data_IF_425991145978
#
_entry.id   IF_425991145978
#
_cell.length_a   1.000
_cell.length_b   1.000
_cell.length_c   1.000
_cell.angle_alpha   90.00
_cell.angle_beta   90.00
_cell.angle_gamma   90.00
#
_symmetry.space_group_name_H-M   'P 1'
#
loop_
_entity.id
_entity.type
_entity.pdbx_description
1 polymer ?
#
# COMPACT_ATOMS: atom_id res chain seq x y z
N UNK A 1 -13.55 -18.85 -26.45
CA UNK A 1 -12.87 -16.97 -27.29
C UNK A 1 -12.08 -17.07 -27.58
N UNK A 2 -11.72 -16.00 -28.21
CA UNK A 2 -10.33 -15.03 -28.67
C UNK A 2 -9.88 -14.10 -27.02
N UNK A 3 -8.46 -14.68 -27.17
CA UNK A 3 -8.51 -13.36 -25.68
C UNK A 3 -6.86 -13.09 -25.66
N UNK A 4 -6.64 -11.78 -25.10
CA UNK A 4 -5.73 -10.76 -25.39
C UNK A 4 -4.36 -11.81 -24.83
N UNK A 5 -4.72 -12.98 -24.08
CA UNK A 5 -3.28 -14.04 -23.69
C UNK A 5 -3.12 -14.70 -24.94
N UNK A 6 -3.85 -14.82 -26.30
CA UNK A 6 -3.46 -15.44 -27.01
C UNK A 6 -2.59 -15.00 -28.13
N UNK A 7 -2.60 -13.97 -28.45
CA UNK A 7 -1.03 -13.10 -28.77
C UNK A 7 -0.11 -12.33 -27.92
N UNK A 8 0.13 -13.11 -26.87
CA UNK A 8 0.89 -12.69 -25.87
C UNK A 8 2.05 -13.06 -26.59
N UNK A 9 3.25 -12.86 -27.23
CA UNK A 9 4.91 -13.08 -28.15
C UNK A 9 6.08 -12.84 -27.32
N UNK A 10 5.76 -11.48 -26.38
CA UNK A 10 6.58 -10.72 -25.66
C UNK A 10 6.25 -10.47 -24.52
N UNK A 11 8.06 -10.63 -23.87
CA UNK A 11 7.51 -9.78 -22.01
C UNK A 11 6.89 -8.51 -21.70
N UNK A 12 7.02 -8.17 -23.14
CA UNK A 12 6.90 -6.57 -22.94
C UNK A 12 4.72 -6.60 -23.45
N UNK A 13 4.21 -6.02 -22.28
CA UNK A 13 2.71 -5.97 -22.90
C UNK A 13 2.49 -4.87 -23.16
N UNK A 14 2.81 -3.96 -23.51
CA UNK A 14 2.39 -2.74 -24.70
C UNK A 14 3.07 -3.41 -25.97
N UNK A 15 3.63 -3.91 -26.36
CA UNK A 15 3.72 -4.54 -27.71
C UNK A 15 3.17 -5.90 -27.92
N UNK A 16 2.54 -6.59 -27.29
CA UNK A 16 1.54 -7.52 -27.25
C UNK A 16 0.00 -6.62 -27.59
N UNK A 17 0.10 -5.73 -26.49
CA UNK A 17 -0.97 -4.79 -26.75
C UNK A 17 -1.73 -4.35 -28.46
N UNK A 18 -0.41 -4.35 -29.09
CA UNK A 18 -0.51 -3.67 -30.40
C UNK A 18 -0.90 -4.42 -31.57
N UNK A 19 -0.73 -5.79 -31.34
CA UNK A 19 -1.42 -6.70 -32.20
C UNK A 19 -2.59 -7.05 -31.92
N UNK A 20 -3.26 -6.47 -31.54
CA UNK A 20 -4.80 -6.36 -31.22
C UNK A 20 -5.26 -5.10 -31.81
N UNK A 21 -6.21 -4.92 -32.78
CA UNK A 21 -6.67 -4.44 -33.45
C UNK A 21 -7.83 -3.69 -32.24
N UNK A 22 -7.93 -2.39 -32.17
CA UNK A 22 -8.45 -1.03 -31.95
C UNK A 22 -10.08 -1.88 -31.53
N UNK A 23 -10.61 -2.01 -32.30
CA UNK A 23 -11.90 -2.91 -32.40
C UNK A 23 -12.22 -3.72 -31.25
N UNK A 24 -11.60 -4.95 -31.84
CA UNK A 24 -11.25 -6.06 -30.93
C UNK A 24 -10.93 -5.68 -29.43
N UNK A 25 -10.31 -5.04 -29.44
CA UNK A 25 -9.96 -4.08 -27.66
C UNK A 25 -11.26 -3.11 -26.74
N UNK A 26 -11.69 -2.68 -28.11
CA UNK A 26 -12.88 -2.08 -27.52
C UNK A 26 -14.41 -2.88 -27.16
N UNK A 27 -14.43 -4.04 -28.30
CA UNK A 27 -15.63 -5.09 -27.27
C UNK A 27 -15.42 -6.10 -26.26
N UNK A 28 -13.50 -5.91 -26.00
CA UNK A 28 -13.41 -7.17 -25.19
C UNK A 28 -13.31 -6.38 -23.79
N UNK A 29 -13.34 -5.14 -23.49
CA UNK A 29 -13.24 -4.28 -22.92
C UNK A 29 -14.75 -4.10 -22.29
N UNK A 30 -15.88 -3.71 -23.45
CA UNK A 30 -17.24 -3.88 -22.90
C UNK A 30 -17.69 -4.69 -22.45
N UNK A 31 -17.61 -6.34 -23.42
CA UNK A 31 -17.37 -7.27 -22.74
C UNK A 31 -17.20 -7.17 -21.13
N UNK A 32 -16.57 -7.24 -20.51
CA UNK A 32 -15.53 -7.21 -19.39
C UNK A 32 -16.31 -6.03 -18.64
N UNK A 33 -16.59 -5.31 -18.99
CA UNK A 33 -17.83 -4.12 -18.03
C UNK A 33 -18.86 -4.75 -17.83
N UNK A 34 -19.73 -5.64 -18.90
CA UNK A 34 -21.05 -6.53 -18.51
C UNK A 34 -20.82 -7.75 -17.42
N UNK A 35 -19.07 -8.09 -17.45
CA UNK A 35 -18.88 -9.34 -16.40
C UNK A 35 -18.75 -8.59 -15.26
N UNK A 36 -18.80 -7.25 -14.69
CA UNK A 36 -19.15 -6.83 -13.53
C UNK A 36 -20.50 -6.33 -13.31
N UNK A 37 -20.84 -7.65 -12.70
CA UNK A 37 -21.98 -7.92 -12.41
C UNK A 37 -22.19 -7.01 -11.18
N UNK A 38 -23.48 -6.42 -10.59
CA UNK A 38 -23.23 -5.57 -9.36
C UNK A 38 -23.31 -6.27 -8.09
N UNK A 39 -22.59 -5.15 -7.14
CA UNK A 39 -22.17 -6.25 -5.50
C UNK A 39 -23.57 -7.11 -5.01
N UNK A 40 -24.95 -6.39 -5.56
CA UNK A 40 -26.05 -7.01 -5.31
C UNK A 40 -26.66 -8.66 -5.62
N UNK A 41 -25.61 -8.89 -6.87
CA UNK A 41 -26.15 -10.18 -8.13
C UNK A 41 -24.71 -11.00 -7.25
N UNK A 42 -23.53 -10.64 -6.85
CA UNK A 42 -22.56 -11.69 -6.71
C UNK A 42 -22.47 -11.87 -4.87
N UNK A 43 -23.49 -10.78 -3.78
CA UNK A 43 -23.59 -10.92 -2.35
C UNK A 43 -25.02 -11.08 -2.03
N UNK A 44 -25.96 -11.09 -2.86
CA UNK A 44 -27.04 -10.79 -2.78
C UNK A 44 -27.90 -9.15 -2.39
N UNK A 45 -28.89 -9.08 -1.37
CA UNK A 45 -29.30 -7.87 -1.22
C UNK A 45 -29.74 -8.35 0.45
N UNK A 46 -29.51 -7.34 0.96
CA UNK A 46 -30.38 -7.33 2.12
C UNK A 46 -30.74 -6.01 2.53
N UNK A 47 -32.00 -5.67 3.35
CA UNK A 47 -32.46 -4.15 3.92
C UNK A 47 -31.40 -3.48 4.47
N UNK A 48 -30.93 -1.98 4.21
CA UNK A 48 -30.33 -1.85 4.55
C UNK A 48 -30.00 -1.37 6.01
N UNK A 49 -31.38 -1.42 6.81
CA UNK A 49 -31.64 -1.15 8.38
C UNK A 49 -31.16 -2.54 8.76
N UNK A 50 -31.65 -2.77 8.08
CA UNK A 50 -30.94 -4.89 8.58
C UNK A 50 -29.69 -4.90 9.06
N UNK A 51 -28.70 -4.49 7.77
CA UNK A 51 -27.45 -4.79 7.56
C UNK A 51 -27.47 -3.73 8.61
N UNK A 52 -27.59 -2.41 8.54
CA UNK A 52 -26.97 -1.38 9.11
C UNK A 52 -26.97 -2.27 11.23
N UNK A 53 -28.28 -2.69 11.18
CA UNK A 53 -28.15 -3.36 13.11
C UNK A 53 -27.46 -4.31 12.85
N UNK A 54 -27.04 -5.39 12.25
CA UNK A 54 -26.33 -6.24 12.29
C UNK A 54 -24.38 -5.75 12.43
N UNK A 55 -24.25 -4.94 11.45
CA UNK A 55 -22.93 -4.21 11.57
C UNK A 55 -22.54 -3.36 12.69
N UNK A 56 -23.55 -2.79 13.31
CA UNK A 56 -23.27 -1.82 14.55
C UNK A 56 -23.54 -3.06 15.93
N UNK A 57 -24.19 -4.15 15.99
CA UNK A 57 -24.71 -4.76 16.86
C UNK A 57 -22.66 -5.74 16.72
N UNK A 58 -22.15 -6.25 15.68
CA UNK A 58 -20.97 -6.78 15.36
C UNK A 58 -19.85 -6.06 15.95
N UNK A 59 -19.84 -4.82 16.30
CA UNK A 59 -18.72 -3.68 16.51
C UNK A 59 -18.99 -3.45 18.13
N UNK A 60 -19.89 -4.09 19.05
CA UNK A 60 -20.33 -3.59 20.10
C UNK A 60 -20.11 -2.48 20.72
N UNK A 61 -20.19 -1.46 19.89
CA UNK A 61 -19.92 0.20 20.43
C UNK A 61 -21.26 0.76 20.93
N UNK A 62 -21.64 1.43 21.96
CA UNK A 62 -22.88 2.16 22.05
C UNK A 62 -23.44 2.82 21.11
N UNK A 63 -24.76 3.02 20.79
CA UNK A 63 -25.81 3.90 20.10
C UNK A 63 -25.00 4.93 19.76
N UNK A 64 -24.89 5.96 21.22
CA UNK A 64 -23.72 7.33 21.47
C UNK A 64 -22.70 7.49 20.84
N UNK A 65 -22.03 6.57 20.62
CA UNK A 65 -20.76 6.91 19.71
C UNK A 65 -21.19 6.71 17.68
N UNK A 66 -21.91 6.74 17.26
CA UNK A 66 -22.71 6.68 16.15
C UNK A 66 -22.69 8.37 15.76
N UNK A 67 -21.96 8.77 15.31
CA UNK A 67 -22.21 10.56 15.10
C UNK A 67 -22.49 11.46 13.42
N UNK A 68 -22.71 10.20 12.54
CA UNK A 68 -23.58 10.73 11.42
C UNK A 68 -24.62 9.77 10.91
N UNK A 69 -25.54 10.95 10.42
CA UNK A 69 -26.93 10.34 9.19
C UNK A 69 -26.33 9.78 8.25
N UNK A 70 -25.45 10.28 7.60
CA UNK A 70 -25.20 10.26 6.16
C UNK A 70 -23.88 8.97 5.77
N UNK A 71 -23.56 8.45 7.01
CA UNK A 71 -22.30 7.59 7.32
C UNK A 71 -22.90 6.69 8.38
N UNK A 72 -23.47 6.16 8.85
CA UNK A 72 -24.10 5.86 9.80
C UNK A 72 -23.30 4.56 10.33
N UNK A 73 -22.13 4.37 9.81
CA UNK A 73 -21.31 3.12 10.86
C UNK A 73 -20.25 4.50 11.24
N UNK A 74 -19.99 5.49 10.90
CA UNK A 74 -19.44 6.40 11.65
C UNK A 74 -19.25 6.83 12.87
N UNK A 75 -18.27 6.21 13.60
CA UNK A 75 -18.46 6.26 15.18
C UNK A 75 -16.98 7.08 16.11
N UNK A 76 -17.30 8.55 16.59
CA UNK A 76 -16.37 8.91 16.98
C UNK A 76 -15.44 7.96 18.04
N UNK A 77 -14.19 8.32 17.64
CA UNK A 77 -13.18 7.76 17.89
C UNK A 77 -12.10 8.39 19.53
N UNK A 78 -12.08 8.34 20.07
CA UNK A 78 -11.54 9.63 21.30
C UNK A 78 -10.05 8.96 21.56
N UNK A 79 -9.26 10.13 20.32
CA UNK A 79 -7.65 10.51 20.35
C UNK A 79 -6.85 10.11 21.21
N UNK A 80 -6.14 9.20 21.79
CA UNK A 80 -5.63 9.24 22.85
C UNK A 80 -4.17 10.23 22.90
N UNK A 81 -4.33 10.44 21.86
CA UNK A 81 -2.92 11.89 21.78
C UNK A 81 -3.54 12.86 21.52
N UNK A 82 -3.25 13.80 22.41
CA UNK A 82 -3.50 15.17 22.54
C UNK A 82 -2.36 16.16 22.20
N UNK A 83 -1.44 15.65 21.59
CA UNK A 83 -0.41 16.89 21.38
C UNK A 83 -0.73 17.59 20.03
N UNK A 84 0.07 18.27 19.67
CA UNK A 84 -0.20 19.12 18.17
C UNK A 84 0.03 17.81 16.78
N UNK A 85 -1.10 18.13 15.99
CA UNK A 85 -0.98 17.19 14.84
C UNK A 85 0.28 16.35 14.03
N UNK A 86 0.52 15.54 13.84
CA UNK A 86 1.30 14.61 13.56
C UNK A 86 1.54 14.37 11.96
N UNK A 87 2.37 14.66 10.76
CA UNK A 87 2.46 14.05 9.84
C UNK A 87 2.57 12.82 9.45
N UNK A 88 1.73 11.95 8.76
CA UNK A 88 1.88 10.75 8.78
C UNK A 88 2.05 9.82 7.62
N UNK A 89 3.10 9.18 7.80
CA UNK A 89 3.72 8.58 6.16
C UNK A 89 3.49 6.78 6.26
N UNK A 90 2.83 6.13 5.47
CA UNK A 90 2.47 4.70 4.78
C UNK A 90 3.74 4.77 3.75
N UNK A 91 4.98 3.61 4.38
CA UNK A 91 5.61 3.13 3.12
C UNK A 91 5.33 1.88 2.59
N UNK A 92 4.45 1.76 1.79
CA UNK A 92 3.85 -0.11 0.87
C UNK A 92 5.09 -0.18 0.35
N UNK A 93 5.22 -1.74 0.62
CA UNK A 93 6.41 -2.58 0.22
C UNK A 93 6.00 -3.30 -0.51
N UNK A 94 5.94 -3.09 -2.19
CA UNK A 94 6.15 -4.37 -3.23
C UNK A 94 6.25 -5.83 -2.84
N UNK A 95 5.60 -6.61 -2.43
CA UNK A 95 6.11 -7.72 -2.21
C UNK A 95 6.57 -8.48 -1.60
N UNK A 96 7.07 -7.52 -0.44
CA UNK A 96 7.99 -7.78 1.01
C UNK A 96 7.26 -8.70 2.04
N UNK A 97 6.69 -9.81 1.73
CA UNK A 97 6.58 -10.80 2.98
C UNK A 97 7.14 -11.16 3.97
N UNK A 98 7.08 -11.39 4.86
CA UNK A 98 7.87 -11.77 6.20
C UNK A 98 8.93 -13.16 6.13
N UNK A 99 8.63 -13.65 4.87
CA UNK A 99 9.83 -14.68 4.44
C UNK A 99 11.00 -14.07 4.17
N UNK A 100 11.18 -12.94 4.19
CA UNK A 100 12.16 -12.13 3.37
C UNK A 100 13.06 -11.31 5.11
N UNK A 101 11.98 -11.50 5.89
CA UNK A 101 12.44 -10.66 6.80
C UNK A 101 12.98 -11.29 8.40
N UNK A 102 14.45 -11.18 8.95
CA UNK A 102 15.14 -11.89 9.76
C UNK A 102 14.55 -12.18 10.53
N UNK A 103 13.51 -10.69 11.50
CA UNK A 103 13.47 -10.79 12.60
C UNK A 103 11.81 -11.52 12.85
N UNK A 104 11.60 -11.60 12.16
CA UNK A 104 10.00 -12.44 11.48
C UNK A 104 10.37 -13.75 11.52
N UNK A 105 11.66 -14.64 11.38
CA UNK A 105 11.44 -15.93 11.29
C UNK A 105 11.87 -16.39 9.75
N UNK A 106 12.21 -15.19 8.72
CA UNK A 106 12.31 -15.00 7.87
C UNK A 106 14.16 -15.11 7.46
N UNK A 107 14.25 -15.52 5.81
CA UNK A 107 15.68 -15.10 4.94
C UNK A 107 16.08 -14.07 5.72
N UNK A 108 17.87 -13.68 5.58
CA UNK A 108 18.25 -12.78 6.58
C UNK A 108 18.75 -11.58 5.33
N UNK A 109 17.37 -11.31 4.89
CA UNK A 109 17.74 -10.29 3.77
C UNK A 109 16.88 -8.68 4.10
N UNK A 110 17.13 -9.09 5.26
CA UNK A 110 16.35 -7.58 5.68
C UNK A 110 17.03 -6.72 7.22
N UNK A 111 18.55 -6.74 6.81
CA UNK A 111 19.38 -6.45 7.80
C UNK A 111 19.20 -4.82 8.47
N UNK A 112 18.58 -4.00 7.44
CA UNK A 112 18.30 -2.62 7.87
C UNK A 112 16.57 -2.53 8.65
N UNK A 113 15.87 -3.37 7.81
CA UNK A 113 14.47 -3.79 8.42
C UNK A 113 14.43 -4.34 10.20
N UNK A 114 15.14 -5.10 9.95
CA UNK A 114 15.93 -5.82 11.70
C UNK A 114 16.11 -4.75 12.18
N UNK A 115 17.21 -3.97 12.27
CA UNK A 115 17.54 -2.68 13.17
C UNK A 115 16.54 -1.72 13.57
N UNK A 116 15.84 -1.45 12.35
CA UNK A 116 15.14 -0.15 12.67
C UNK A 116 13.35 -1.33 13.65
N UNK A 117 13.24 -2.46 13.37
CA UNK A 117 12.59 -2.63 13.99
C UNK A 117 13.08 -3.23 15.83
N UNK A 118 13.96 -2.53 15.71
CA UNK A 118 14.62 -2.52 17.69
C UNK A 118 14.11 -1.12 17.96
N UNK A 119 13.70 -0.62 17.03
CA UNK A 119 13.54 1.49 17.63
C UNK A 119 12.24 1.48 17.62
N UNK A 120 11.26 0.89 17.05
CA UNK A 120 9.84 0.88 16.86
C UNK A 120 8.81 -0.34 17.12
N UNK A 121 7.76 0.38 17.21
CA UNK A 121 6.16 -0.88 17.43
C UNK A 121 6.53 -1.61 16.28
N UNK A 122 6.91 -3.13 16.52
CA UNK A 122 6.83 -4.43 15.69
C UNK A 122 5.77 -4.80 15.57
N UNK A 123 4.89 -5.09 14.63
CA UNK A 123 3.86 -6.18 14.46
C UNK A 123 4.33 -7.53 14.42
N UNK A 124 4.34 -8.58 14.91
CA UNK A 124 4.78 -9.87 14.54
C UNK A 124 4.03 -10.49 14.23
N UNK A 125 2.82 -10.63 14.21
CA UNK A 125 1.73 -11.71 13.32
C UNK A 125 0.58 -10.58 12.64
N UNK A 126 1.21 -9.87 11.74
CA UNK A 126 0.39 -9.28 10.68
C UNK A 126 0.24 -9.91 9.46
N UNK A 127 -1.27 -10.32 8.78
CA UNK A 127 -1.36 -10.88 7.68
C UNK A 127 -2.26 -9.88 6.85
N UNK A 128 -1.96 -10.10 5.54
CA UNK A 128 -2.25 -9.37 4.39
C UNK A 128 -3.38 -9.81 3.84
N UNK A 129 -4.29 -8.87 3.32
CA UNK A 129 -5.86 -9.64 3.13
C UNK A 129 -6.17 -10.19 1.40
N UNK A 130 -4.72 -10.08 0.67
CA UNK A 130 -4.61 -10.52 -0.44
C UNK A 130 -3.45 -10.70 -1.02
N UNK A 131 -3.12 -11.14 -1.93
CA UNK A 131 -1.71 -11.77 -2.54
C UNK A 131 -1.77 -10.60 -4.33
N UNK A 132 -2.08 -9.65 -4.21
CA UNK A 132 -1.82 -8.07 -5.19
C UNK A 132 -2.03 -7.19 -4.45
N UNK A 133 -1.24 -6.68 -5.36
CA UNK A 133 -0.67 -4.85 -4.75
C UNK A 133 -1.99 -3.88 -4.37
N UNK A 134 -3.01 -4.03 -5.18
CA UNK A 134 -4.60 -3.19 -5.61
C UNK A 134 -5.36 -3.76 -3.87
N UNK A 135 -4.77 -4.92 -3.25
CA UNK A 135 -5.39 -5.48 -2.34
C UNK A 135 -5.03 -4.70 -1.06
N UNK A 136 -3.59 -4.58 -0.53
CA UNK A 136 -2.82 -4.02 -0.34
C UNK A 136 -3.38 -2.68 0.11
N UNK A 137 -3.37 -1.66 -1.41
CA UNK A 137 -3.40 -0.26 -0.95
C UNK A 137 -4.93 -0.40 -0.27
N UNK A 138 -5.95 -0.98 -0.56
CA UNK A 138 -6.96 -1.05 -0.45
C UNK A 138 -7.28 -1.29 0.99
N UNK A 139 -6.42 -2.44 1.48
CA UNK A 139 -6.27 -1.98 3.11
C UNK A 139 -5.64 -1.33 3.47
N UNK A 140 -4.82 -0.97 3.35
CA UNK A 140 -3.53 0.32 4.15
C UNK A 140 -4.27 1.78 3.58
N UNK A 141 -5.28 2.05 2.33
CA UNK A 141 -5.84 3.53 2.53
C UNK A 141 -6.98 3.51 2.66
N UNK A 142 -7.83 1.98 3.11
CA UNK A 142 -9.21 2.30 3.49
C UNK A 142 -9.94 1.06 4.15
N UNK A 143 -9.31 0.48 4.67
CA UNK A 143 -9.30 -0.95 5.77
C UNK A 143 -10.80 -1.84 4.94
N UNK A 144 -9.92 -1.77 3.58
CA UNK A 144 -11.68 -2.53 3.24
C UNK A 144 -11.18 -4.42 3.16
N UNK A 145 -12.21 -4.90 3.37
CA UNK A 145 -12.40 -6.27 4.05
C UNK A 145 -12.33 -6.75 2.68
N UNK A 146 -11.48 -7.69 1.89
CA UNK A 146 -11.02 -8.58 0.63
C UNK A 146 -12.85 -9.41 0.15
N UNK A 147 -13.24 -9.00 -1.22
CA UNK A 147 -14.30 -9.77 -1.23
C UNK A 147 -13.35 -10.59 -2.48
N UNK A 148 -14.12 -11.83 -2.94
CA UNK A 148 -14.38 -12.40 -4.46
C UNK A 148 -14.33 -12.18 -4.93
N UNK A 149 -15.15 -10.84 -5.49
CA UNK A 149 -14.89 -9.86 -6.47
C UNK A 149 -13.68 -9.07 -6.64
N UNK A 150 -13.45 -8.81 -8.18
CA UNK A 150 -12.16 -7.68 -8.29
C UNK A 150 -12.20 -6.76 -7.13
N UNK A 151 -10.52 -6.10 -7.14
CA UNK A 151 -10.20 -5.08 -6.09
C UNK A 151 -11.10 -3.89 -6.66
N UNK A 152 -11.45 -3.38 -5.84
CA UNK A 152 -12.10 -2.18 -5.95
C UNK A 152 -11.45 -0.89 -6.75
N UNK A 153 -10.05 -0.65 -6.80
CA UNK A 153 -9.03 0.16 -7.37
C UNK A 153 -9.40 0.15 -8.73
N UNK A 154 -9.68 -1.43 -9.37
CA UNK A 154 -9.45 -1.58 -10.36
C UNK A 154 -10.81 -2.02 -11.37
N UNK A 155 -11.73 -1.42 -11.09
CA UNK A 155 -13.26 -0.95 -11.19
C UNK A 155 -13.01 0.11 -11.50
N UNK A 156 -13.93 0.16 -12.85
CA UNK A 156 -13.45 1.42 -14.16
C UNK A 156 -15.69 2.20 -13.57
N UNK A 157 -15.94 1.82 -12.71
CA UNK A 157 -17.28 2.25 -12.11
C UNK A 157 -17.47 2.69 -10.53
N UNK A 158 -15.71 2.12 -9.97
CA UNK A 158 -16.27 2.10 -8.49
C UNK A 158 -15.00 3.05 -7.94
N UNK A 159 -14.65 4.32 -8.77
CA UNK A 159 -13.45 5.47 -8.63
C UNK A 159 -13.40 6.30 -7.20
N UNK A 160 -14.97 6.33 -6.70
CA UNK A 160 -15.15 7.54 -5.42
C UNK A 160 -15.67 6.71 -4.78
N UNK A 161 -16.06 7.52 -3.44
CA UNK A 161 -16.57 7.43 -2.68
C UNK A 161 -16.42 6.09 -1.57
N UNK A 162 -15.42 5.92 -1.47
CA UNK A 162 -14.82 5.26 -0.58
C UNK A 162 -14.25 5.98 0.91
N UNK A 163 -14.58 5.78 1.86
CA UNK A 163 -13.78 6.48 3.18
C UNK A 163 -12.23 5.77 3.27
N UNK A 164 -11.31 6.92 3.33
CA UNK A 164 -9.96 6.59 2.92
C UNK A 164 -9.08 7.15 4.35
N UNK A 165 -8.09 6.87 4.62
CA UNK A 165 -7.47 7.80 5.72
C UNK A 165 -7.04 9.36 5.15
N UNK A 166 -7.09 8.80 3.23
CA UNK A 166 -6.38 10.12 2.86
C UNK A 166 -7.47 11.24 2.91
N UNK A 167 -8.47 10.99 2.18
CA UNK A 167 -10.35 11.43 2.59
C UNK A 167 -10.28 12.01 4.18
N UNK A 168 -10.52 11.42 4.92
CA UNK A 168 -10.64 11.92 6.14
C UNK A 168 -9.34 12.91 6.60
N UNK A 169 -8.18 12.87 6.43
CA UNK A 169 -6.97 13.62 6.77
C UNK A 169 -7.42 15.19 6.05
N UNK A 170 -7.64 15.29 4.75
CA UNK A 170 -7.58 15.90 3.74
C UNK A 170 -8.85 16.93 4.20
N UNK A 171 -10.07 16.69 5.04
CA UNK A 171 -11.24 17.32 5.83
C UNK A 171 -10.78 17.80 6.85
N UNK A 172 -8.80 16.99 7.26
CA UNK A 172 -8.48 17.96 8.44
C UNK A 172 -7.74 19.08 8.38
N UNK A 173 -7.64 19.05 7.31
CA UNK A 173 -6.61 20.18 6.63
C UNK A 173 -5.09 20.07 6.10
N UNK A 174 -5.10 18.26 6.26
CA UNK A 174 -3.90 17.61 5.63
C UNK A 174 -3.35 17.34 4.25
N UNK A 175 -2.32 18.02 3.92
CA UNK A 175 -1.93 18.27 2.22
C UNK A 175 -1.64 16.26 2.70
N UNK A 176 -2.13 15.61 1.21
CA UNK A 176 -2.67 14.28 1.32
C UNK A 176 -1.59 14.21 -0.15
N UNK A 177 -0.62 12.81 -0.15
CA UNK A 177 -0.49 12.93 -1.48
C UNK A 177 0.26 11.02 -1.59
N UNK A 178 0.20 10.93 -2.66
CA UNK A 178 0.43 9.49 -3.22
C UNK A 178 2.15 9.42 -3.86
N UNK A 179 2.64 9.03 -3.87
CA UNK A 179 4.79 8.96 -4.38
C UNK A 179 4.76 7.81 -4.59
N UNK A 180 4.97 7.27 -6.30
CA UNK A 180 5.29 6.07 -7.01
C UNK A 180 6.36 6.28 -7.80
N UNK A 181 7.19 5.38 -8.15
CA UNK A 181 8.61 5.47 -9.02
C UNK A 181 7.36 4.68 -10.31
N UNK A 182 7.07 4.65 -10.50
CA UNK A 182 6.15 4.06 -11.62
C UNK A 182 4.99 4.73 -12.31
N UNK A 183 4.51 4.15 -13.29
CA UNK A 183 3.61 5.53 -13.79
C UNK A 183 2.10 5.23 -13.12
N UNK A 184 2.09 6.78 -13.05
CA UNK A 184 0.42 6.48 -12.29
C UNK A 184 -0.75 5.50 -12.58
N UNK A 185 -1.13 5.41 -14.45
CA UNK A 185 -1.51 4.53 -15.28
C UNK A 185 -2.20 3.29 -14.43
N UNK A 186 -1.20 2.88 -14.14
CA UNK A 186 -1.40 1.48 -13.87
C UNK A 186 -2.28 0.86 -13.23
N UNK A 187 -3.03 -0.24 -13.52
CA UNK A 187 -4.11 -0.74 -12.95
C UNK A 187 -5.08 0.66 -12.21
N UNK A 188 -5.56 1.50 -13.02
CA UNK A 188 -6.29 2.55 -12.19
C UNK A 188 -6.46 3.37 -10.82
N UNK A 189 -5.15 3.16 -10.86
CA UNK A 189 -4.27 4.00 -9.30
C UNK A 189 -4.75 5.56 -9.65
N UNK A 190 -4.55 5.99 -10.36
CA UNK A 190 -4.50 7.43 -10.68
C UNK A 190 -6.26 8.15 -10.13
N UNK A 191 -7.12 7.26 -10.66
CA UNK A 191 -8.51 7.52 -10.45
C UNK A 191 -8.81 7.54 -9.51
N UNK A 192 -8.83 6.40 -8.51
CA UNK A 192 -8.93 5.99 -7.37
C UNK A 192 -8.34 6.89 -6.25
N UNK A 193 -6.85 7.09 -6.64
CA UNK A 193 -6.44 7.66 -5.65
C UNK A 193 -7.23 9.68 -5.61
N UNK A 194 -7.24 9.95 -7.07
CA UNK A 194 -7.86 11.12 -6.52
C UNK A 194 -9.24 10.84 -6.54
N UNK A 195 -9.81 10.17 -6.95
CA UNK A 195 -11.24 10.09 -6.44
C UNK A 195 -11.49 9.82 -4.57
N UNK A 196 -10.50 9.71 -4.13
CA UNK A 196 -10.28 9.53 -2.78
C UNK A 196 -9.61 9.84 -1.80
N UNK A 197 -9.17 11.21 -1.79
CA UNK A 197 -8.92 12.27 -1.22
C UNK A 197 -7.59 12.30 -1.33
N UNK A 198 -6.62 11.56 -1.84
CA UNK A 198 -5.23 12.06 -2.22
C UNK A 198 -4.97 14.04 -3.42
N UNK A 199 -4.62 14.67 -2.83
CA UNK A 199 -4.53 15.70 -3.29
C UNK A 199 -3.60 15.67 -4.68
N UNK A 200 -2.53 14.90 -4.70
CA UNK A 200 -1.26 14.94 -5.39
C UNK A 200 -0.72 13.85 -5.39
N UNK A 201 -0.69 13.49 -6.61
CA UNK A 201 0.28 12.24 -6.84
C UNK A 201 1.39 12.30 -8.17
N UNK A 202 2.10 12.05 -7.52
CA UNK A 202 4.10 12.24 -7.81
C UNK A 202 4.19 10.43 -8.26
N UNK A 203 4.63 10.75 -10.09
CA UNK A 203 4.52 9.34 -10.72
C UNK A 203 6.07 9.63 -11.39
N UNK A 204 6.09 8.71 -12.03
CA UNK A 204 7.56 8.61 -12.65
C UNK A 204 7.97 9.99 -13.55
N UNK A 205 7.35 10.15 -14.34
CA UNK A 205 7.43 11.68 -15.10
C UNK A 205 7.45 13.09 -14.28
N UNK A 206 7.64 13.18 -13.02
CA UNK A 206 7.99 13.64 -11.85
C UNK A 206 9.45 13.57 -11.38
N UNK A 207 9.90 12.31 -11.64
CA UNK A 207 11.61 12.33 -11.33
C UNK A 207 12.42 13.26 -12.49
N UNK A 208 13.06 13.80 -11.90
CA UNK A 208 14.29 14.78 -13.07
C UNK A 208 15.51 14.27 -12.96
N UNK A 209 15.85 13.35 -13.79
CA UNK A 209 17.35 12.64 -14.18
C UNK A 209 17.20 11.33 -12.70
N UNK A 210 17.10 10.30 -12.91
CA UNK A 210 16.73 9.27 -11.98
C UNK A 210 18.13 8.79 -11.85
N UNK A 211 18.50 8.01 -10.82
CA UNK A 211 20.09 7.27 -10.53
C UNK A 211 19.87 5.78 -11.27
N UNK A 212 18.43 5.76 -11.08
CA UNK A 212 18.65 4.09 -12.23
C UNK A 212 16.81 3.80 -12.49
N UNK A 213 16.71 3.72 -13.48
CA UNK A 213 15.36 2.86 -14.49
C UNK A 213 15.09 1.76 -14.58
N UNK A 214 14.05 1.19 -13.84
CA UNK A 214 14.15 -0.49 -14.25
C UNK A 214 12.58 -0.56 -15.13
N UNK A 215 12.00 -1.31 -15.32
CA UNK A 215 11.01 -1.58 -16.30
C UNK A 215 9.75 -1.35 -15.66
N UNK A 216 9.62 -1.01 -14.08
CA UNK A 216 8.45 -0.48 -13.42
C UNK A 216 8.40 0.60 -13.23
N UNK A 217 9.37 1.53 -13.31
CA UNK A 217 10.01 3.20 -12.80
C UNK A 217 11.49 2.91 -12.19
N UNK A 218 11.41 4.59 -11.72
CA UNK A 218 12.62 4.58 -10.86
C UNK A 218 13.06 3.29 -9.83
N UNK A 219 14.53 3.26 -9.14
CA UNK A 219 14.72 2.71 -8.06
C UNK A 219 13.95 3.27 -7.09
N UNK A 220 14.19 2.51 -5.91
CA UNK A 220 13.48 2.66 -4.85
C UNK A 220 14.28 3.70 -3.98
N UNK A 221 15.39 3.54 -4.56
CA UNK A 221 16.21 5.37 -3.60
C UNK A 221 16.10 6.13 -4.01
N UNK A 222 15.46 6.11 -6.02
CA UNK A 222 15.25 7.60 -6.11
C UNK A 222 13.82 7.96 -5.73
N UNK A 223 12.85 6.67 -5.66
CA UNK A 223 10.97 7.27 -4.87
C UNK A 223 11.78 7.58 -3.50
N UNK A 224 12.76 7.69 -2.71
CA UNK A 224 13.38 7.66 -1.59
C UNK A 224 13.65 8.93 -1.22
N UNK A 225 14.44 9.64 -2.56
CA UNK A 225 14.80 10.42 -2.26
C UNK A 225 13.87 11.47 -2.86
N UNK A 226 12.98 11.62 -3.19
CA UNK A 226 11.61 12.44 -3.85
C UNK A 226 10.99 12.53 -2.80
N UNK A 227 10.58 11.03 -2.04
CA UNK A 227 9.69 11.17 -0.77
C UNK A 227 10.23 12.36 0.14
N UNK A 228 11.84 12.24 0.66
CA UNK A 228 12.55 13.09 1.48
C UNK A 228 12.63 14.65 0.90
N UNK A 229 12.36 15.04 -0.44
CA UNK A 229 12.17 15.99 -1.23
C UNK A 229 11.12 16.72 -0.92
N UNK A 230 10.43 15.83 -1.08
CA UNK A 230 8.96 16.28 -0.90
C UNK A 230 8.31 16.57 1.05
N UNK A 231 8.75 16.01 1.70
CA UNK A 231 8.32 15.92 3.13
C UNK A 231 9.25 17.12 4.01
N UNK A 232 10.02 17.19 3.40
CA UNK A 232 10.60 18.69 3.44
C UNK A 232 10.34 19.76 3.27
N UNK A 233 9.89 19.96 2.33
CA UNK A 233 9.03 20.75 1.39
C UNK A 233 7.65 21.27 2.16
N UNK A 234 7.00 19.86 2.52
CA UNK A 234 5.99 20.37 3.13
C UNK A 234 5.63 20.58 4.43
N UNK A 235 7.00 20.24 5.48
CA UNK A 235 7.29 20.59 6.61
C UNK A 235 7.82 21.88 6.61
N UNK A 236 8.58 22.27 5.97
CA UNK A 236 8.62 24.22 5.25
C UNK A 236 7.43 24.98 5.66
N UNK A 237 6.51 24.35 4.83
CA UNK A 237 4.88 24.95 4.20
C UNK A 237 4.09 24.99 5.77
N UNK A 238 4.42 24.12 7.20
CA UNK A 238 3.77 24.07 8.10
C UNK A 238 2.40 24.43 8.36
N UNK A 239 2.33 22.93 6.79
CA UNK A 239 0.84 22.13 6.78
C UNK A 239 1.30 20.40 7.56
N UNK A 240 0.54 19.71 8.51
CA UNK A 240 0.52 18.32 8.68
C UNK A 240 -0.13 17.84 7.05
N UNK A 241 0.97 16.59 7.01
CA UNK A 241 0.67 16.00 5.53
C UNK A 241 0.57 14.54 5.81
N UNK A 242 -0.49 13.98 4.94
CA UNK A 242 -0.18 12.47 4.37
C UNK A 242 -0.16 11.82 3.35
N UNK A 243 0.88 10.80 3.07
CA UNK A 243 1.68 10.07 2.39
C UNK A 243 1.45 8.91 2.29
N UNK A 244 1.08 8.30 0.91
CA UNK A 244 1.32 7.03 1.32
C UNK A 244 2.45 6.77 -0.59
N UNK A 245 3.99 6.55 -0.02
CA UNK A 245 5.05 5.67 -0.63
C UNK A 245 4.40 4.42 -1.00
N UNK A 246 5.19 4.37 -2.39
CA UNK A 246 4.61 2.85 -2.45
C UNK A 246 5.71 2.68 -3.64
N UNK A 247 6.51 1.46 -3.20
CA UNK A 247 7.81 1.13 -3.80
C UNK A 247 7.85 0.30 -5.22
N UNK A 248 8.45 -0.26 -5.83
CA UNK A 248 8.18 -0.86 -6.78
C UNK A 248 9.88 -2.07 -7.30
N UNK A 249 10.89 -1.70 -6.46
CA UNK A 249 11.98 -2.67 -7.02
C UNK A 249 11.72 -4.29 -6.95
N UNK A 250 11.02 -4.91 -6.26
CA UNK A 250 10.85 -6.27 -5.37
C UNK A 250 9.86 -6.72 -6.53
N UNK A 251 9.94 -6.33 -7.85
CA UNK A 251 9.18 -6.54 -9.01
C UNK A 251 9.73 -7.62 -10.07
N UNK A 252 9.40 -8.36 -10.26
CA UNK A 252 9.84 -9.03 -11.67
C UNK A 252 10.18 -8.37 -12.98
N UNK A 253 10.87 -8.24 -13.08
CA UNK A 253 12.45 -8.65 -13.58
C UNK A 253 13.34 -8.46 -12.33
N UNK A 254 13.01 -7.72 -11.50
CA UNK A 254 13.87 -7.80 -10.16
C UNK A 254 15.19 -7.49 -10.41
N UNK A 255 15.06 -5.86 -11.17
CA UNK A 255 15.99 -4.51 -11.47
C UNK A 255 16.08 -4.01 -10.69
N UNK A 256 17.74 -3.84 -10.08
CA UNK A 256 17.99 -2.62 -8.99
C UNK A 256 19.65 -2.52 -9.33
N UNK A 257 20.02 -1.03 -8.95
CA UNK A 257 21.33 -0.61 -9.21
C UNK A 257 22.42 -1.45 -8.66
N UNK A 258 23.63 -1.71 -9.40
CA UNK A 258 24.89 -2.58 -9.00
C UNK A 258 25.41 -2.00 -8.00
N UNK A 259 25.88 -2.74 -6.97
CA UNK A 259 27.04 -2.02 -6.09
C UNK A 259 26.44 -1.81 -4.83
N UNK A 260 25.08 -1.57 -4.51
CA UNK A 260 23.89 -1.51 -3.23
C UNK A 260 24.12 -2.53 -2.33
N UNK A 261 24.34 -3.74 -2.47
CA UNK A 261 23.88 -4.36 -1.81
C UNK A 261 25.02 -5.54 -2.50
N UNK A 262 25.70 -6.53 -1.08
CA UNK A 262 26.20 -7.89 -1.01
C UNK A 262 25.37 -9.03 -2.03
N UNK A 263 25.04 -9.41 -3.03
CA UNK A 263 24.31 -10.18 -3.36
C UNK A 263 23.91 -11.75 -2.77
N UNK A 264 22.51 -11.75 -2.26
CA UNK A 264 22.74 -13.31 -1.43
C UNK A 264 22.76 -14.55 -2.46
N UNK A 265 22.53 -14.19 -3.43
CA UNK A 265 22.68 -15.66 -4.56
C UNK A 265 23.13 -14.98 -5.94
N UNK A 266 23.10 -16.01 -6.68
CA UNK A 266 23.37 -15.51 -8.43
C UNK A 266 22.17 -16.56 -9.20
N UNK A 267 21.63 -15.97 -10.45
CA UNK A 267 22.31 -14.62 -10.85
C UNK A 267 21.43 -13.10 -10.08
N UNK A 268 22.08 -12.04 -10.13
CA UNK A 268 21.54 -11.03 -9.72
C UNK A 268 19.95 -10.66 -9.68
N UNK A 269 19.52 -11.34 -10.46
CA UNK A 269 18.38 -10.62 -10.98
C UNK A 269 17.19 -12.25 -10.34
N UNK A 270 17.31 -12.16 -8.77
CA UNK A 270 16.15 -12.66 -8.27
C UNK A 270 15.21 -12.05 -7.64
N UNK A 271 14.15 -12.66 -7.18
CA UNK A 271 13.88 -12.41 -5.69
C UNK A 271 14.30 -11.60 -4.86
N UNK A 272 15.35 -12.34 -4.24
CA UNK A 272 15.60 -12.47 -2.79
C UNK A 272 17.14 -11.40 -2.64
N UNK A 273 17.57 -11.06 -4.13
CA UNK A 273 18.32 -10.21 -3.97
C UNK A 273 17.36 -9.12 -3.92
N UNK A 274 16.60 -8.80 -5.00
CA UNK A 274 15.80 -7.55 -5.18
C UNK A 274 15.11 -6.95 -3.98
N UNK A 275 14.41 -7.60 -3.03
CA UNK A 275 14.03 -8.39 -1.65
C UNK A 275 15.27 -7.47 -0.62
N UNK A 276 16.48 -7.87 -1.16
CA UNK A 276 17.19 -7.31 -0.10
C UNK A 276 17.49 -6.24 -0.35
N UNK A 277 17.81 -5.69 -1.77
CA UNK A 277 17.87 -4.11 -2.23
C UNK A 277 16.35 -2.99 -1.69
N UNK A 278 15.77 -3.47 -1.75
CA UNK A 278 13.98 -3.13 -1.25
C UNK A 278 14.55 -3.05 0.60
N UNK A 279 15.20 -3.66 0.95
CA UNK A 279 15.14 -3.28 1.93
C UNK A 279 16.90 -2.51 2.28
N UNK A 280 17.90 -2.39 1.70
CA UNK A 280 18.51 -1.44 1.74
C UNK A 280 17.90 0.10 1.87
N UNK A 281 16.77 -0.07 0.43
CA UNK A 281 16.42 1.33 0.21
C UNK A 281 15.66 2.03 1.18
N UNK A 282 14.89 0.86 2.30
CA UNK A 282 14.02 1.26 3.81
C UNK A 282 15.38 1.77 4.15
N UNK A 283 16.25 1.17 4.33
CA UNK A 283 17.64 1.62 5.73
C UNK A 283 18.00 3.43 5.49
N UNK A 284 18.00 3.33 3.79
CA UNK A 284 18.77 4.58 2.82
C UNK A 284 17.63 5.75 3.48
N UNK A 285 16.25 5.64 3.22
CA UNK A 285 15.27 6.68 3.25
C UNK A 285 15.17 6.74 5.18
N UNK A 286 15.15 5.93 5.63
CA UNK A 286 15.49 6.08 7.00
C UNK A 286 16.98 7.24 7.94
N UNK A 287 17.79 7.15 7.06
CA UNK A 287 18.63 7.52 7.54
C UNK A 287 18.66 8.73 7.01
N UNK A 288 18.09 9.63 5.99
CA UNK A 288 17.81 10.70 5.57
C UNK A 288 16.60 11.32 6.56
N UNK A 289 15.65 10.62 5.96
CA UNK A 289 14.44 10.83 7.62
C UNK A 289 15.12 11.34 9.02
N UNK A 290 15.80 10.86 9.54
CA UNK A 290 15.77 11.01 10.95
C UNK A 290 17.09 12.18 10.86
N UNK A 291 17.26 12.88 9.53
CA UNK A 291 18.36 13.68 9.97
C UNK A 291 17.34 14.98 9.01
N UNK A 292 15.91 14.73 9.13
CA UNK A 292 15.55 15.83 8.73
C UNK A 292 15.11 17.04 9.48
N UNK A 293 14.38 17.86 8.74
CA UNK A 293 13.32 18.80 9.80
C UNK A 293 11.49 18.18 9.83
N UNK A 294 11.11 17.18 9.57
CA UNK A 294 9.83 16.33 9.42
C UNK A 294 9.70 15.15 10.39
N UNK A 295 11.33 14.76 10.74
CA UNK A 295 11.42 13.27 11.53
C UNK A 295 10.90 13.73 13.38
N UNK A 296 10.58 14.61 13.67
CA UNK A 296 9.92 15.02 14.91
C UNK A 296 8.68 15.13 15.00
N UNK A 297 8.35 15.24 14.19
CA UNK A 297 6.96 15.17 13.62
C UNK A 297 5.95 14.67 12.90
N UNK A 298 6.80 13.49 12.53
CA UNK A 298 6.14 12.66 11.67
C UNK A 298 6.24 11.07 11.99
N UNK A 299 4.94 9.97 12.30
CA UNK A 299 4.80 8.74 12.44
C UNK A 299 4.68 8.44 10.96
N UNK A 300 5.62 7.48 10.81
CA UNK A 300 5.83 6.55 10.12
C UNK A 300 5.55 4.66 10.15
N UNK A 301 4.82 4.49 9.06
CA UNK A 301 4.24 2.73 9.16
C UNK A 301 4.82 2.11 7.57
N UNK A 302 5.46 1.70 7.99
CA UNK A 302 6.40 0.65 6.97
C UNK A 302 5.50 -0.67 6.98
N UNK A 303 5.18 -1.38 5.97
CA UNK A 303 3.86 -2.31 5.63
C UNK A 303 4.24 -2.60 4.32
N UNK A 304 4.24 -4.12 3.96
CA UNK A 304 4.06 -4.56 2.76
C UNK A 304 2.35 -4.87 2.57
N UNK A 305 2.16 -4.57 1.32
CA UNK A 305 1.13 -4.87 0.46
C UNK A 305 0.83 -6.09 0.64
N UNK A 306 1.37 -7.05 0.24
CA UNK A 306 0.93 -8.86 0.35
C UNK A 306 2.66 -9.65 0.05
N UNK A 307 2.45 -10.65 0.69
CA UNK A 307 4.20 -11.29 0.51
C UNK A 307 3.86 -11.88 -1.38
N UNK A 308 5.14 -12.03 -1.92
CA UNK A 308 4.95 -12.86 -3.08
C UNK A 308 4.01 -14.06 -3.38
N UNK A 309 4.26 -14.32 -4.60
CA UNK A 309 2.97 -15.42 -5.24
C UNK A 309 2.72 -16.74 -4.28
N UNK A 310 1.83 -16.57 -3.79
CA UNK A 310 1.10 -17.56 -2.34
C UNK A 310 1.14 -19.11 -3.17
N UNK A 311 2.02 -19.76 -3.22
CA UNK A 311 2.02 -21.02 -3.80
C UNK A 311 2.20 -22.33 -2.83
N UNK A 312 1.78 -23.70 -3.38
CA UNK A 312 1.57 -24.65 -2.53
C UNK A 312 0.71 -25.76 -2.32
N UNK A 313 0.65 -26.59 -2.04
CA UNK A 313 -0.87 -27.72 -1.91
C UNK A 313 -1.80 -27.61 -1.16
N UNK A 314 -1.70 -26.27 -0.17
CA UNK A 314 -2.79 -25.93 1.09
C UNK A 314 -3.97 -25.23 -0.10
N UNK A 315 -5.01 -25.24 0.50
CA UNK A 315 -5.99 -24.38 -0.35
C UNK A 315 -5.94 -22.94 0.21
N UNK A 316 -5.34 -22.68 1.71
CA UNK A 316 -4.77 -21.34 1.96
C UNK A 316 -3.49 -21.37 2.68
N UNK A 317 -2.35 -21.10 2.34
CA UNK A 317 -1.50 -21.06 2.61
C UNK A 317 -1.10 -19.90 3.22
N UNK A 318 -1.30 -19.88 4.67
CA UNK A 318 -1.59 -18.49 5.50
C UNK A 318 0.02 -17.81 5.80
N UNK A 319 0.95 -18.83 5.84
CA UNK A 319 2.59 -18.05 5.63
C UNK A 319 2.58 -17.09 4.68
N UNK A 320 2.35 -16.89 3.23
CA UNK A 320 2.22 -16.79 3.06
C UNK A 320 1.35 -15.34 2.64
N UNK A 321 1.05 -14.87 3.45
CA UNK A 321 -0.31 -13.96 3.69
C UNK A 321 1.18 -13.18 5.06
N UNK A 322 1.38 -13.42 5.49
CA UNK A 322 2.72 -12.89 6.70
C UNK A 322 2.67 -11.74 5.77
N UNK A 323 2.82 -10.85 6.26
CA UNK A 323 3.73 -9.88 6.10
C UNK A 323 4.22 -8.46 7.35
N UNK A 324 5.79 -8.14 7.14
CA UNK A 324 6.19 -7.20 7.98
C UNK A 324 5.01 -5.44 8.47
N UNK A 325 4.89 -5.33 9.23
CA UNK A 325 4.56 -3.87 9.88
C UNK A 325 5.52 -3.21 10.92
N UNK A 326 5.50 -1.95 10.78
CA UNK A 326 6.83 -1.72 11.88
C UNK A 326 6.52 -0.37 11.36
N UNK A 327 5.73 0.58 13.05
CA UNK A 327 5.65 1.45 13.29
C UNK A 327 7.13 2.36 13.46
N UNK A 328 7.46 3.62 13.35
CA UNK A 328 8.45 4.27 13.38
C UNK A 328 8.30 5.85 13.74
N UNK A 329 9.38 6.55 14.78
CA UNK A 329 8.78 8.50 14.79
C UNK A 329 9.29 8.30 16.22
N UNK A 330 10.01 9.48 16.51
CA UNK A 330 10.83 10.23 17.69
C UNK A 330 10.11 9.78 19.05
N UNK A 331 8.63 10.34 19.02
CA UNK A 331 7.49 9.44 19.86
C UNK A 331 7.59 8.44 20.38
N UNK A 332 7.74 7.14 18.96
CA UNK A 332 7.03 5.88 18.77
C UNK A 332 8.07 4.64 19.59
N UNK A 333 7.25 4.51 21.02
CA UNK A 333 8.09 3.50 22.16
C UNK A 333 8.65 2.18 21.35
N UNK A 334 10.12 1.70 21.66
CA UNK A 334 10.42 0.27 21.14
C UNK A 334 8.92 -0.72 21.26
N UNK A 335 8.59 -1.41 20.60
CA UNK A 335 8.04 -2.36 21.33
C UNK A 335 7.55 -3.73 20.05
N UNK A 336 7.16 -5.32 20.43
CA UNK A 336 7.11 -6.15 19.85
C UNK A 336 5.83 -6.63 20.17
N UNK A 337 4.60 -6.28 19.32
CA UNK A 337 3.66 -6.85 19.40
C UNK A 337 2.93 -8.13 18.86
N UNK A 338 2.90 -8.89 19.73
CA UNK A 338 2.53 -10.53 19.24
C UNK A 338 1.36 -10.60 19.06
N UNK A 339 0.06 -9.74 18.74
CA UNK A 339 -1.25 -10.01 18.82
C UNK A 339 -1.64 -10.31 16.96
N UNK A 340 -2.25 -11.21 16.90
CA UNK A 340 -2.88 -11.49 15.83
C UNK A 340 -3.39 -9.99 15.00
N UNK A 341 -2.86 -9.44 13.76
CA UNK A 341 -3.52 -8.20 13.50
C UNK A 341 -3.80 -8.03 11.63
N UNK A 342 -4.62 -7.49 11.19
CA UNK A 342 -5.43 -8.10 10.13
C UNK A 342 -4.46 -6.30 9.63
N UNK A 343 -4.22 -6.64 8.05
CA UNK A 343 -3.75 -5.38 7.31
C UNK A 343 -5.04 -4.24 7.42
N UNK A 344 -5.45 -4.78 7.15
CA UNK A 344 -7.28 -3.38 7.41
C UNK A 344 -7.18 -2.94 8.61
N UNK A 345 -6.82 -3.17 9.55
CA UNK A 345 -6.58 -2.16 11.21
C UNK A 345 -5.57 -1.65 10.76
N UNK A 346 -4.96 -0.78 9.87
CA UNK A 346 -3.65 -0.62 10.10
C UNK A 346 -4.32 1.14 9.98
N UNK A 347 -5.44 1.66 8.96
CA UNK A 347 -5.52 2.96 8.67
C UNK A 347 -6.30 3.55 10.36
N UNK A 348 -6.95 2.61 10.98
CA UNK A 348 -7.34 3.20 12.09
C UNK A 348 -6.32 3.22 13.44
N UNK A 349 -5.76 2.72 13.25
CA UNK A 349 -4.40 2.51 14.07
C UNK A 349 -3.60 4.01 14.39
N UNK A 350 -2.85 4.43 13.02
CA UNK A 350 -2.16 5.02 12.61
C UNK A 350 -2.87 6.85 13.34
N UNK A 351 -4.15 7.06 13.32
CA UNK A 351 -4.59 8.58 13.88
C UNK A 351 -4.47 8.70 15.13
N UNK A 352 -4.60 7.07 15.75
CA UNK A 352 -4.34 7.58 17.23
C UNK A 352 -3.05 7.00 18.26
N UNK A 353 -2.21 7.29 17.67
CA UNK A 353 -0.87 6.99 17.97
C UNK A 353 -0.20 8.85 17.57
#
# INVERSE_FOLDING_TARGET
>A
GVNPAMVAFSSDGLVNSLVLNSGYSVLYAAQQFKDEGSSSEVYGKMDTDEMLRIVKASRGRPESDYISEKIPTLTKNQATYQGKPKNIVIILEESFGAQFVGTLGGKPLSPEFDKLAKEGWLFENLYATGTRSVRGIEATTAGFTPTPARAVVKLNNSQSGFFTIADLLAKQGYNTSFIYGGEKHFDNMASFFYGNGFQNIIDQKDYQNPKFTATWGVSDEDLFDKANETFTQLQNEGKPFFSLVFSSSNHDPFEFPDGKIELYEQPKATRNNSAKYADYAIGYFFKLAKQSNYWKDTVFLVIADHDSRAAGASLVPIKHFHIPALILGDHVEPHRDSRLVSQIDMPTTLPSI
#
